data_IF_771402828135
#
_entry.id   IF_771402828135
#
_cell.length_a   1.000
_cell.length_b   1.000
_cell.length_c   1.000
_cell.angle_alpha   90.00
_cell.angle_beta   90.00
_cell.angle_gamma   90.00
#
_symmetry.space_group_name_H-M   'P 1'
#
loop_
_entity.id
_entity.type
_entity.pdbx_description
1 polymer ?
#
# COMPACT_ATOMS: atom_id res chain seq x y z
N UNK A 1 25.91 -11.13 11.61
CA UNK A 1 26.94 -10.87 9.90
C UNK A 1 27.43 -9.76 10.46
N UNK A 2 28.49 -8.88 9.97
CA UNK A 2 28.76 -7.04 9.82
C UNK A 2 29.18 -7.18 8.44
N UNK A 3 28.58 -5.69 8.25
CA UNK A 3 29.06 -5.06 7.15
C UNK A 3 29.44 -3.73 7.53
N UNK A 4 30.81 -3.84 7.63
CA UNK A 4 31.36 -2.51 7.75
C UNK A 4 31.17 -1.12 7.17
N UNK A 5 32.01 -0.32 7.07
CA UNK A 5 32.23 0.71 6.05
C UNK A 5 32.62 0.67 5.12
N UNK A 6 31.80 0.83 3.63
CA UNK A 6 32.05 0.74 2.17
C UNK A 6 31.23 0.31 1.51
N UNK A 7 31.54 0.32 0.29
CA UNK A 7 30.47 -0.19 -0.60
C UNK A 7 30.83 -1.63 -1.02
N UNK A 8 29.72 -2.69 -1.13
CA UNK A 8 29.96 -4.33 -1.31
C UNK A 8 28.17 -4.37 -2.40
N UNK A 9 29.08 -4.57 -3.37
CA UNK A 9 28.19 -4.92 -4.78
C UNK A 9 27.97 -6.64 -4.37
N UNK A 10 26.74 -6.70 -4.70
CA UNK A 10 26.61 -8.88 -4.34
C UNK A 10 25.42 -8.94 -5.40
N UNK A 11 25.43 -10.09 -5.39
CA UNK A 11 24.35 -11.01 -5.74
C UNK A 11 23.06 -11.05 -5.04
N UNK A 12 22.38 -11.57 -5.23
CA UNK A 12 21.34 -11.53 -4.07
C UNK A 12 21.55 -12.40 -2.73
N UNK A 13 21.38 -12.32 -1.93
CA UNK A 13 21.61 -12.93 0.05
C UNK A 13 20.02 -13.59 0.45
N UNK A 14 20.22 -14.80 1.01
CA UNK A 14 19.73 -15.83 1.63
C UNK A 14 19.94 -15.46 3.12
N UNK A 15 18.92 -15.19 4.14
CA UNK A 15 19.07 -15.09 5.60
C UNK A 15 18.66 -16.43 5.90
N UNK A 16 19.09 -16.85 7.13
CA UNK A 16 18.60 -18.26 7.54
C UNK A 16 18.54 -17.99 8.99
N UNK A 17 17.68 -19.22 9.55
CA UNK A 17 17.73 -19.33 11.11
C UNK A 17 18.68 -17.91 11.85
N UNK A 18 18.40 -17.52 12.64
CA UNK A 18 19.19 -16.96 13.76
C UNK A 18 20.28 -16.13 13.58
N UNK A 19 20.01 -15.44 12.53
CA UNK A 19 21.50 -14.79 11.53
C UNK A 19 20.84 -12.98 11.85
N UNK A 20 21.16 -11.93 12.25
CA UNK A 20 22.06 -10.64 12.57
C UNK A 20 22.76 -9.94 11.17
N UNK A 21 21.50 -9.71 10.45
CA UNK A 21 22.81 -8.75 9.48
C UNK A 21 22.98 -7.21 9.83
N UNK A 22 24.06 -7.01 10.37
CA UNK A 22 23.81 -5.83 10.65
C UNK A 22 24.87 -4.80 9.84
N UNK A 23 24.18 -3.52 9.35
CA UNK A 23 25.66 -2.64 8.33
C UNK A 23 25.72 -1.77 9.55
N UNK A 24 26.89 -1.29 9.60
CA UNK A 24 27.36 -0.40 10.08
C UNK A 24 27.20 1.18 9.46
N UNK A 25 26.98 2.00 10.09
CA UNK A 25 27.47 3.42 9.52
C UNK A 25 28.43 3.47 8.39
N UNK A 26 27.96 4.30 7.21
CA UNK A 26 28.39 4.68 5.98
C UNK A 26 28.81 2.89 5.50
N UNK A 27 28.07 1.66 5.79
CA UNK A 27 27.93 0.78 4.99
C UNK A 27 27.36 1.04 4.07
N UNK A 28 26.65 0.36 2.71
CA UNK A 28 26.04 0.34 1.54
C UNK A 28 26.16 -1.05 1.25
N UNK A 29 25.49 -2.30 0.94
CA UNK A 29 24.91 -2.82 0.93
C UNK A 29 24.58 -2.69 -0.83
N UNK A 30 24.94 -2.97 -1.85
CA UNK A 30 24.66 -2.77 -3.33
C UNK A 30 24.13 -3.96 -4.17
N UNK A 31 22.89 -3.93 -4.44
CA UNK A 31 22.43 -5.08 -5.19
C UNK A 31 22.81 -5.32 -6.60
N UNK A 32 23.21 -6.34 -7.01
CA UNK A 32 23.61 -6.74 -8.05
C UNK A 32 22.31 -6.26 -9.48
N UNK A 33 22.95 -5.63 -10.69
CA UNK A 33 21.83 -5.26 -12.13
C UNK A 33 21.97 -5.84 -12.81
N UNK A 34 22.33 -7.52 -12.54
CA UNK A 34 22.76 -8.29 -13.96
C UNK A 34 21.36 -9.50 -12.99
N UNK A 35 20.43 -9.62 -14.31
CA UNK A 35 19.14 -9.96 -14.68
C UNK A 35 19.06 -11.89 -13.89
N UNK A 36 20.07 -11.93 -14.66
CA UNK A 36 20.73 -13.51 -14.06
C UNK A 36 20.98 -13.83 -13.18
N UNK A 37 20.90 -13.06 -12.12
CA UNK A 37 21.51 -12.91 -10.69
C UNK A 37 19.90 -13.44 -9.68
N UNK A 38 18.52 -12.76 -10.40
CA UNK A 38 17.57 -12.61 -10.20
C UNK A 38 16.59 -13.74 -10.41
N UNK A 39 17.19 -15.13 -11.10
CA UNK A 39 16.43 -15.95 -11.53
C UNK A 39 16.42 -17.13 -10.87
N UNK A 40 16.00 -17.74 -9.84
CA UNK A 40 15.91 -18.93 -9.33
C UNK A 40 16.29 -20.20 -9.83
N UNK A 41 17.17 -21.15 -9.47
CA UNK A 41 17.44 -22.70 -9.73
C UNK A 41 16.86 -23.36 -9.14
N UNK A 42 16.89 -24.45 -9.32
CA UNK A 42 16.73 -25.50 -8.37
C UNK A 42 16.72 -25.68 -6.87
N UNK A 43 17.85 -25.18 -6.27
CA UNK A 43 18.28 -24.40 -5.09
C UNK A 43 18.03 -23.54 -4.56
N UNK A 44 17.43 -22.74 -5.19
CA UNK A 44 16.96 -20.83 -4.49
C UNK A 44 15.69 -20.68 -4.81
N UNK A 45 14.65 -21.66 -5.73
CA UNK A 45 13.58 -21.57 -6.15
C UNK A 45 12.22 -20.98 -5.18
N UNK A 46 12.77 -22.05 -3.93
CA UNK A 46 11.90 -21.51 -2.40
C UNK A 46 12.07 -20.12 -2.10
N UNK A 47 12.94 -19.73 -2.61
CA UNK A 47 12.89 -18.07 -2.22
C UNK A 47 12.48 -16.79 -3.05
N UNK A 48 11.62 -17.44 -4.41
CA UNK A 48 11.17 -16.59 -5.18
C UNK A 48 10.15 -15.69 -4.46
N UNK A 49 10.18 -14.42 -4.87
CA UNK A 49 8.52 -13.92 -4.71
C UNK A 49 7.82 -14.14 -5.65
N UNK A 50 6.21 -13.70 -5.13
CA UNK A 50 5.18 -14.30 -5.37
C UNK A 50 5.00 -13.66 -7.46
N UNK A 51 6.25 -12.94 -7.65
CA UNK A 51 6.25 -12.79 -9.10
C UNK A 51 7.26 -13.51 -9.86
N UNK A 52 7.97 -14.36 -9.21
CA UNK A 52 9.01 -15.67 -9.91
C UNK A 52 10.35 -15.00 -9.72
N UNK A 53 10.30 -13.79 -9.37
CA UNK A 53 11.67 -12.96 -9.18
C UNK A 53 12.49 -13.67 -8.19
N UNK A 54 13.78 -13.70 -7.91
CA UNK A 54 14.77 -13.75 -6.62
C UNK A 54 14.25 -12.28 -6.40
N UNK A 55 14.04 -12.09 -4.70
CA UNK A 55 14.61 -10.75 -4.00
C UNK A 55 16.03 -10.51 -4.08
N UNK A 56 16.40 -9.36 -3.41
CA UNK A 56 17.98 -9.23 -3.41
C UNK A 56 17.98 -9.66 -1.73
N UNK A 57 17.27 -9.28 -1.24
CA UNK A 57 17.54 -10.17 0.31
C UNK A 57 15.98 -11.28 0.43
N UNK A 58 16.54 -12.37 0.46
CA UNK A 58 15.25 -13.18 1.10
C UNK A 58 15.37 -13.68 2.30
N UNK A 59 14.23 -13.74 3.27
CA UNK A 59 14.00 -14.35 4.41
C UNK A 59 13.11 -15.42 4.28
N UNK A 60 13.39 -16.62 3.72
CA UNK A 60 12.05 -17.77 3.23
C UNK A 60 12.38 -18.93 4.31
N UNK A 61 11.74 -19.32 4.67
CA UNK A 61 10.94 -20.39 5.89
C UNK A 61 12.65 -20.45 6.69
N UNK A 62 12.59 -19.25 7.66
CA UNK A 62 13.25 -18.87 8.24
C UNK A 62 13.11 -17.75 9.80
N UNK A 63 13.40 -18.59 10.68
CA UNK A 63 13.20 -17.71 11.75
C UNK A 63 13.63 -17.14 12.89
N UNK A 64 13.63 -15.95 13.93
CA UNK A 64 14.98 -15.12 14.11
C UNK A 64 15.64 -14.32 13.18
N UNK A 65 15.41 -13.51 12.62
CA UNK A 65 16.57 -13.21 11.68
C UNK A 65 16.20 -11.12 11.99
N UNK A 66 17.44 -10.90 11.69
CA UNK A 66 17.14 -9.25 12.13
C UNK A 66 18.17 -8.38 10.75
N UNK A 67 17.72 -7.52 10.52
CA UNK A 67 18.62 -6.55 9.52
C UNK A 67 18.62 -5.48 10.28
N UNK A 68 19.88 -4.87 10.68
CA UNK A 68 20.32 -3.56 11.56
C UNK A 68 21.14 -3.08 11.16
N UNK A 69 21.19 -1.68 12.23
CA UNK A 69 21.60 -0.74 12.04
C UNK A 69 21.42 0.70 10.95
N UNK A 70 22.72 1.29 10.71
CA UNK A 70 22.55 2.59 10.57
C UNK A 70 22.88 2.74 8.73
N UNK A 71 23.45 1.58 8.23
CA UNK A 71 23.72 1.87 6.94
C UNK A 71 22.30 1.53 5.82
N UNK A 72 23.13 1.84 4.63
CA UNK A 72 22.57 1.94 3.56
C UNK A 72 22.28 0.33 2.56
N UNK A 73 20.66 -0.52 2.08
CA UNK A 73 20.47 -1.37 0.98
C UNK A 73 20.33 -0.55 0.03
N UNK A 74 21.05 -0.39 -1.26
CA UNK A 74 20.56 0.21 -1.83
C UNK A 74 20.61 -1.16 -3.21
N UNK A 75 19.13 -0.60 -4.08
CA UNK A 75 18.84 -1.92 -4.97
C UNK A 75 19.30 -1.80 -6.11
N UNK A 76 19.87 -0.55 -6.55
CA UNK A 76 20.30 -0.04 -7.86
C UNK A 76 19.10 -0.09 -9.07
N UNK A 77 17.54 0.17 -8.20
CA UNK A 77 16.44 0.39 -9.07
C UNK A 77 16.09 0.82 -10.44
N UNK A 78 17.63 1.53 -10.98
CA UNK A 78 17.30 2.22 -12.72
C UNK A 78 17.23 1.77 -12.91
N UNK A 79 17.96 0.93 -13.12
CA UNK A 79 17.84 -0.63 -14.91
C UNK A 79 16.77 -1.50 -15.26
N UNK A 80 15.79 -1.07 -13.68
CA UNK A 80 14.80 -2.34 -13.94
C UNK A 80 12.94 -1.28 -14.16
N UNK A 81 13.20 0.10 -13.86
CA UNK A 81 12.30 0.97 -13.96
C UNK A 81 12.49 1.28 -15.64
N UNK A 82 13.75 1.49 -16.31
CA UNK A 82 13.90 1.22 -17.62
C UNK A 82 13.67 0.15 -18.93
N UNK A 83 13.85 -1.40 -17.81
CA UNK A 83 13.21 -2.04 -18.49
C UNK A 83 11.77 -2.37 -18.45
N UNK A 84 11.14 -1.81 -17.24
CA UNK A 84 9.81 -1.71 -17.17
C UNK A 84 9.07 -0.55 -17.93
N UNK A 85 9.61 0.34 -18.60
CA UNK A 85 9.31 1.73 -19.21
C UNK A 85 9.11 0.99 -20.64
N UNK A 86 10.17 0.10 -21.16
CA UNK A 86 10.42 -0.22 -22.23
C UNK A 86 9.74 -1.06 -22.73
N UNK A 87 8.73 -2.07 -21.63
CA UNK A 87 8.43 -2.89 -21.98
C UNK A 87 6.71 -1.87 -22.31
N UNK A 88 6.41 -1.08 -21.44
CA UNK A 88 5.30 -0.22 -21.90
C UNK A 88 5.60 0.22 -23.03
N UNK A 89 6.53 0.97 -23.47
CA UNK A 89 6.68 1.47 -24.96
C UNK A 89 6.53 0.60 -25.88
N UNK A 90 7.42 -0.68 -26.30
CA UNK A 90 6.87 -2.08 -26.98
C UNK A 90 5.11 -2.27 -27.12
N UNK A 91 4.40 -2.56 -26.03
CA UNK A 91 3.23 -3.10 -26.08
C UNK A 91 2.13 -2.23 -25.73
N UNK A 92 2.10 -1.18 -25.58
CA UNK A 92 1.46 -0.13 -25.17
C UNK A 92 0.43 -0.12 -23.52
N UNK A 93 1.00 -1.69 -22.78
CA UNK A 93 0.11 -2.05 -21.54
C UNK A 93 0.67 -1.69 -20.34
N UNK A 94 0.55 -1.09 -19.53
CA UNK A 94 1.08 -0.75 -18.49
C UNK A 94 1.21 -2.19 -17.72
N UNK A 95 2.77 -2.44 -17.48
CA UNK A 95 2.90 -3.84 -17.19
C UNK A 95 3.03 -4.00 -15.65
N UNK A 96 2.48 -5.11 -14.68
CA UNK A 96 2.52 -5.65 -13.42
C UNK A 96 3.93 -5.30 -12.87
N UNK A 97 4.31 -5.61 -11.53
CA UNK A 97 5.35 -5.65 -11.11
C UNK A 97 6.10 -6.74 -11.34
N UNK A 98 6.56 -6.93 -12.84
CA UNK A 98 7.94 -8.18 -13.21
C UNK A 98 9.28 -7.68 -13.05
N UNK A 99 9.77 -7.41 -11.73
CA UNK A 99 10.94 -7.61 -11.43
C UNK A 99 11.07 -7.50 -9.77
N UNK A 100 12.84 -7.72 -9.51
CA UNK A 100 12.68 -8.05 -8.41
C UNK A 100 12.37 -7.11 -6.91
N UNK A 101 11.72 -7.57 -5.93
CA UNK A 101 11.60 -6.92 -4.71
C UNK A 101 12.72 -6.85 -3.98
N UNK A 102 13.16 -5.89 -2.98
CA UNK A 102 14.67 -5.31 -2.64
C UNK A 102 14.38 -6.40 -1.23
N UNK A 103 13.58 -6.64 -0.55
CA UNK A 103 13.42 -7.52 0.79
C UNK A 103 12.12 -8.28 1.04
N UNK A 104 12.15 -9.84 0.32
CA UNK A 104 11.19 -10.50 0.76
C UNK A 104 11.19 -11.31 1.83
N UNK A 105 10.54 -11.52 2.39
CA UNK A 105 10.13 -12.26 3.95
C UNK A 105 8.84 -13.18 4.01
N UNK A 106 9.15 -14.46 3.95
CA UNK A 106 8.10 -15.19 3.43
C UNK A 106 8.41 -16.80 3.94
N UNK A 107 6.87 -17.11 4.67
CA UNK A 107 6.89 -18.25 5.64
C UNK A 107 7.89 -18.27 7.05
N UNK A 108 8.02 -17.15 7.38
CA UNK A 108 9.09 -16.57 7.93
C UNK A 108 8.42 -16.19 9.30
N UNK A 109 9.30 -16.08 10.61
CA UNK A 109 8.67 -15.54 11.70
C UNK A 109 9.50 -15.14 12.42
N UNK A 110 9.47 -13.61 13.37
CA UNK A 110 9.95 -13.49 14.04
C UNK A 110 11.21 -12.39 13.58
N UNK A 111 10.77 -11.85 13.16
CA UNK A 111 11.68 -11.03 11.67
C UNK A 111 11.91 -9.25 12.52
N UNK A 112 12.89 -8.67 12.67
CA UNK A 112 13.42 -7.56 12.28
C UNK A 112 13.92 -6.74 11.70
N UNK A 113 13.59 -5.66 11.54
CA UNK A 113 13.77 -4.56 10.13
C UNK A 113 14.39 -3.57 11.09
N UNK A 114 15.35 -2.87 11.38
CA UNK A 114 15.63 -1.89 12.68
C UNK A 114 16.88 -0.43 12.06
N UNK A 115 16.40 0.59 12.03
CA UNK A 115 17.28 1.66 11.76
C UNK A 115 17.90 1.79 10.53
N UNK A 116 17.96 0.51 9.25
CA UNK A 116 18.74 1.18 8.01
C UNK A 116 18.14 1.65 7.04
N UNK A 117 19.06 2.22 5.99
CA UNK A 117 18.31 3.00 4.96
C UNK A 117 17.96 1.73 3.47
N UNK A 118 16.68 1.68 3.15
CA UNK A 118 16.41 1.09 1.94
C UNK A 118 16.02 2.03 1.36
N UNK A 119 17.04 1.74 -0.30
CA UNK A 119 16.50 2.99 -1.29
C UNK A 119 17.18 2.97 -2.84
N UNK A 120 16.00 2.88 -3.55
CA UNK A 120 16.47 2.61 -5.21
C UNK A 120 15.73 1.21 -5.31
N UNK A 121 14.91 0.70 -4.39
CA UNK A 121 14.40 -1.09 -4.77
C UNK A 121 13.86 -0.91 -6.36
N UNK A 122 13.95 -1.58 -6.92
CA UNK A 122 13.93 -2.19 -8.72
C UNK A 122 12.13 -2.50 -8.52
N UNK A 123 11.40 -2.66 -7.25
CA UNK A 123 9.88 -2.33 -7.20
C UNK A 123 9.62 -2.07 -5.44
N UNK A 124 9.13 -3.32 -5.07
CA UNK A 124 8.67 -3.17 -3.99
C UNK A 124 10.02 -3.14 -2.98
N UNK A 125 10.05 -2.16 -1.68
CA UNK A 125 10.81 -2.05 -1.23
C UNK A 125 11.09 -3.32 0.29
N UNK A 126 9.68 -3.69 1.00
CA UNK A 126 9.66 -4.58 2.28
C UNK A 126 8.33 -5.19 1.89
N UNK A 127 8.50 -6.59 1.20
CA UNK A 127 7.46 -7.74 1.26
C UNK A 127 7.13 -8.41 2.31
N UNK A 128 5.96 -8.98 3.07
CA UNK A 128 5.67 -10.02 3.83
C UNK A 128 5.09 -10.94 2.89
N UNK A 129 4.73 -12.18 3.21
CA UNK A 129 4.07 -13.09 2.39
C UNK A 129 3.72 -14.34 3.24
N UNK A 130 3.07 -14.97 4.10
CA UNK A 130 2.99 -16.11 5.31
C UNK A 130 3.65 -15.85 6.20
N UNK A 131 3.90 -14.26 6.77
CA UNK A 131 5.02 -14.26 7.79
C UNK A 131 4.03 -14.04 8.86
N UNK A 132 4.91 -14.05 10.20
CA UNK A 132 4.06 -14.21 11.47
C UNK A 132 5.63 -13.30 12.53
N UNK A 133 4.94 -12.24 13.14
CA UNK A 133 5.84 -11.25 14.23
C UNK A 133 7.06 -10.83 13.60
N UNK A 134 6.70 -9.97 12.75
CA UNK A 134 7.35 -9.14 11.81
C UNK A 134 7.42 -7.47 12.38
N UNK A 135 8.63 -7.14 13.02
CA UNK A 135 8.91 -5.53 13.30
C UNK A 135 9.26 -5.01 12.22
N UNK A 136 9.19 -3.71 11.43
CA UNK A 136 9.76 -2.73 10.83
C UNK A 136 9.84 -1.70 11.59
N UNK A 137 10.92 -0.80 12.28
CA UNK A 137 11.06 -0.04 13.28
C UNK A 137 12.36 1.27 12.17
N UNK A 138 11.90 2.13 12.79
CA UNK A 138 12.98 3.51 12.80
C UNK A 138 13.84 3.22 11.42
N UNK A 139 12.90 2.78 10.09
CA UNK A 139 13.93 2.76 8.74
C UNK A 139 13.20 3.59 7.85
N UNK A 140 14.51 4.27 7.18
CA UNK A 140 14.33 5.30 6.15
C UNK A 140 14.20 4.13 4.59
N UNK A 141 13.46 4.59 4.19
CA UNK A 141 12.64 3.91 2.29
C UNK A 141 12.52 5.17 1.91
N UNK A 142 12.94 4.84 0.91
CA UNK A 142 13.22 6.08 -0.20
C UNK A 142 13.40 5.56 -1.58
N UNK A 143 12.97 5.79 -2.44
CA UNK A 143 12.65 6.14 -3.71
C UNK A 143 12.38 7.48 -4.65
N UNK A 144 12.46 8.02 -5.58
CA UNK A 144 12.58 9.08 -6.11
C UNK A 144 11.24 8.55 -6.90
N UNK A 145 10.45 10.30 -7.08
CA UNK A 145 9.02 10.38 -7.29
C UNK A 145 8.61 9.59 -8.77
N UNK A 146 9.44 9.41 -9.72
CA UNK A 146 9.57 8.82 -11.16
C UNK A 146 10.08 7.20 -10.91
N UNK A 147 9.63 6.67 -9.57
CA UNK A 147 10.01 4.91 -9.46
C UNK A 147 9.48 4.50 -9.96
N UNK A 148 8.60 3.32 -10.79
CA UNK A 148 7.83 2.57 -10.79
C UNK A 148 7.33 1.48 -9.94
N UNK A 149 5.93 1.28 -8.94
CA UNK A 149 5.63 0.31 -7.91
C UNK A 149 6.74 0.16 -6.92
N UNK A 150 6.84 1.48 -6.15
CA UNK A 150 8.19 1.14 -5.15
C UNK A 150 7.79 1.59 -3.90
N UNK A 151 6.15 0.82 -3.79
CA UNK A 151 5.69 0.98 -2.20
C UNK A 151 6.68 0.86 -1.37
N UNK A 152 6.92 1.02 -0.39
CA UNK A 152 7.61 0.99 0.98
C UNK A 152 7.83 -0.19 1.56
N UNK A 153 6.20 -0.68 1.98
CA UNK A 153 6.23 -1.85 2.62
C UNK A 153 4.54 -2.68 2.64
N UNK A 154 4.61 -3.68 2.24
CA UNK A 154 3.61 -4.58 1.81
C UNK A 154 3.39 -6.17 2.42
N UNK A 155 2.74 -5.96 3.64
CA UNK A 155 2.17 -6.82 4.50
C UNK A 155 1.00 -7.61 3.49
N UNK A 156 1.64 -9.07 3.05
CA UNK A 156 0.49 -9.55 2.46
C UNK A 156 0.47 -10.75 2.76
N UNK A 157 -1.28 -11.36 3.51
CA UNK A 157 -0.96 -12.42 3.40
C UNK A 157 -0.07 -12.75 5.44
N UNK A 158 -0.45 -11.85 5.73
CA UNK A 158 0.64 -12.16 7.35
C UNK A 158 0.06 -11.48 8.07
N UNK A 159 0.45 -12.02 9.69
CA UNK A 159 0.01 -11.67 10.61
C UNK A 159 1.09 -11.12 11.84
N UNK A 160 0.40 -10.15 12.88
CA UNK A 160 1.25 -9.20 13.87
C UNK A 160 2.21 -8.63 12.94
N UNK A 161 2.08 -7.92 12.50
CA UNK A 161 2.88 -6.91 11.75
C UNK A 161 2.72 -5.62 12.46
N UNK A 162 3.98 -5.03 12.62
CA UNK A 162 4.67 -4.16 13.00
C UNK A 162 5.41 -2.78 12.50
N UNK A 163 4.84 -1.49 11.63
CA UNK A 163 5.65 -1.21 11.43
C UNK A 163 5.66 0.52 12.26
N UNK A 164 6.69 1.02 12.25
CA UNK A 164 6.83 2.35 13.69
C UNK A 164 7.85 3.09 13.35
N UNK A 165 8.07 4.18 13.39
CA UNK A 165 8.81 5.28 13.58
C UNK A 165 9.74 5.16 12.33
N UNK A 166 9.15 4.81 10.98
CA UNK A 166 9.92 5.14 9.74
C UNK A 166 9.83 6.03 9.13
N UNK A 167 10.59 6.52 8.34
CA UNK A 167 10.46 7.72 7.57
C UNK A 167 10.61 7.44 6.29
N UNK A 168 9.57 7.19 5.05
CA UNK A 168 8.94 6.61 4.04
C UNK A 168 8.67 8.05 2.77
N UNK A 169 9.71 7.98 1.66
CA UNK A 169 9.37 9.05 0.79
C UNK A 169 9.63 7.94 -0.34
N UNK A 170 8.48 7.60 -0.85
CA UNK A 170 8.23 6.74 -1.93
C UNK A 170 7.52 7.18 -3.27
N UNK A 171 7.33 6.42 -4.30
CA UNK A 171 6.92 7.05 -5.03
C UNK A 171 5.05 6.33 -4.96
N UNK A 172 5.25 4.84 -4.96
CA UNK A 172 3.87 4.36 -4.68
C UNK A 172 3.30 4.39 -3.01
N UNK A 173 2.25 3.00 -2.98
CA UNK A 173 2.23 3.56 -1.50
C UNK A 173 2.81 3.42 -0.15
N UNK A 174 2.80 4.14 0.60
CA UNK A 174 3.80 3.90 1.75
C UNK A 174 3.84 2.78 2.37
N UNK A 175 2.47 1.96 2.73
CA UNK A 175 2.24 1.06 3.21
C UNK A 175 1.43 0.22 2.46
N UNK A 176 1.14 -0.71 2.01
CA UNK A 176 0.00 -1.08 1.36
C UNK A 176 -0.11 -2.97 1.96
N UNK A 177 -1.22 -2.89 2.63
CA UNK A 177 -1.66 -4.05 3.31
C UNK A 177 -2.51 -4.49 1.95
N UNK A 178 -2.24 -6.01 1.76
CA UNK A 178 -2.65 -6.88 0.54
C UNK A 178 -3.07 -7.96 0.91
N UNK A 179 -4.05 -8.21 0.52
CA UNK A 179 -4.77 -9.88 0.91
C UNK A 179 -5.37 -10.69 -0.29
N UNK A 180 -4.10 -11.63 -0.72
CA UNK A 180 -4.29 -12.60 -2.04
C UNK A 180 -5.39 -13.49 -1.70
N UNK A 181 -5.88 -14.05 -2.59
CA UNK A 181 -6.56 -15.46 -2.54
C UNK A 181 -6.54 -16.40 -1.64
N UNK A 182 -7.24 -16.67 -0.62
CA UNK A 182 -6.62 -17.60 0.31
C UNK A 182 -6.41 -18.92 0.12
N UNK A 183 -4.84 -19.36 0.04
CA UNK A 183 -4.08 -20.50 -0.57
C UNK A 183 -4.45 -21.64 1.02
N UNK A 184 -4.62 -22.96 0.42
CA UNK A 184 -5.05 -23.89 1.40
C UNK A 184 -3.59 -24.12 2.42
N UNK A 185 -2.41 -24.46 1.42
CA UNK A 185 -1.27 -24.86 1.76
C UNK A 185 -0.91 -23.93 2.90
N UNK A 186 -1.21 -22.63 3.04
CA UNK A 186 -0.90 -21.57 4.31
C UNK A 186 -1.99 -21.39 4.82
N UNK A 187 -2.74 -22.15 5.96
CA UNK A 187 -3.85 -22.01 6.15
C UNK A 187 -3.94 -20.45 7.09
N UNK A 188 -2.94 -20.09 7.54
CA UNK A 188 -2.46 -18.67 8.47
C UNK A 188 -1.90 -17.94 7.77
N UNK A 189 -2.14 -17.93 6.30
CA UNK A 189 -1.70 -16.98 5.45
C UNK A 189 -2.90 -16.13 5.11
N UNK A 190 -3.18 -15.22 6.33
CA UNK A 190 -4.50 -14.61 6.22
C UNK A 190 -3.67 -13.04 6.85
N UNK A 191 -4.31 -11.55 6.29
CA UNK A 191 -4.37 -10.55 6.86
C UNK A 191 -4.50 -10.33 8.07
N UNK A 192 -3.97 -10.69 9.77
CA UNK A 192 -4.69 -9.75 10.83
C UNK A 192 -3.46 -9.30 11.53
N UNK A 193 -4.53 -8.63 12.37
CA UNK A 193 -3.41 -7.94 13.48
C UNK A 193 -2.23 -7.07 12.89
N UNK A 194 -2.40 -5.75 12.21
CA UNK A 194 -1.67 -5.14 11.66
C UNK A 194 -1.51 -3.66 12.66
N UNK A 195 -0.49 -3.25 13.18
CA UNK A 195 -0.07 -1.93 13.83
C UNK A 195 1.09 -1.23 13.06
N UNK A 196 0.17 -0.08 12.58
CA UNK A 196 0.80 1.20 11.71
C UNK A 196 0.86 2.51 12.55
N UNK A 197 2.25 2.95 13.44
CA UNK A 197 2.41 4.12 14.36
C UNK A 197 3.76 5.32 14.08
N UNK A 198 3.53 6.15 14.31
CA UNK A 198 4.35 7.02 14.33
C UNK A 198 5.29 7.47 13.77
N UNK A 199 4.71 7.35 11.87
CA UNK A 199 5.24 6.95 10.85
C UNK A 199 5.15 8.54 10.20
N UNK A 200 7.01 9.04 9.52
CA UNK A 200 6.66 10.19 8.84
C UNK A 200 6.23 9.98 7.20
N UNK A 201 5.78 10.05 6.77
CA UNK A 201 5.25 9.60 5.61
C UNK A 201 5.44 11.39 4.52
N UNK A 202 5.98 11.08 3.61
CA UNK A 202 6.16 12.06 2.46
C UNK A 202 5.42 12.14 1.38
N UNK A 203 6.16 12.03 0.10
CA UNK A 203 5.81 11.57 -1.37
C UNK A 203 5.55 10.30 -1.19
N UNK A 204 4.30 9.67 -1.92
CA UNK A 204 3.55 8.19 -2.06
C UNK A 204 2.46 8.58 -2.04
N UNK A 205 1.58 7.52 -2.03
CA UNK A 205 0.04 7.03 -2.22
C UNK A 205 -1.06 6.70 -0.91
N UNK A 206 -0.26 6.71 -0.06
CA UNK A 206 -0.88 6.65 1.72
C UNK A 206 -0.74 5.51 2.36
N UNK A 207 -1.24 5.04 3.28
CA UNK A 207 -1.33 3.98 4.12
C UNK A 207 -2.77 3.04 3.15
N UNK A 208 -2.75 2.47 2.40
CA UNK A 208 -3.19 1.49 1.83
C UNK A 208 -4.13 0.48 2.35
N UNK A 209 -5.04 -0.24 1.91
CA UNK A 209 -5.26 -1.44 1.99
C UNK A 209 -5.75 -1.51 0.19
N UNK A 210 -5.54 -2.66 -0.36
CA UNK A 210 -5.41 -3.15 -1.47
C UNK A 210 -4.52 -3.02 -2.39
N UNK A 211 -4.82 -3.24 -3.95
CA UNK A 211 -5.86 -3.31 -4.54
C UNK A 211 -6.37 -5.04 -4.28
N UNK A 212 -5.64 -5.69 -3.63
CA UNK A 212 -5.58 -7.22 -3.51
C UNK A 212 -6.24 -7.56 -2.16
N UNK A 213 -7.26 -7.61 -2.23
CA UNK A 213 -8.58 -7.73 -0.77
C UNK A 213 -9.16 -9.58 -0.91
N UNK A 214 -8.95 -10.21 -2.05
CA UNK A 214 -9.87 -11.40 -2.20
C UNK A 214 -9.71 -12.36 -0.68
N UNK A 215 -8.45 -12.45 0.32
CA UNK A 215 -8.49 -12.96 1.53
C UNK A 215 -9.35 -12.30 2.64
N UNK A 216 -9.55 -10.85 2.29
CA UNK A 216 -9.72 -10.56 3.43
C UNK A 216 -8.90 -9.57 4.64
N UNK A 217 -9.16 -8.77 4.63
CA UNK A 217 -8.49 -7.95 5.71
C UNK A 217 -8.84 -7.67 7.22
N UNK A 218 -8.27 -8.00 8.29
CA UNK A 218 -8.95 -7.97 9.73
C UNK A 218 -8.21 -7.42 10.57
N UNK A 219 -8.56 -6.66 11.61
CA UNK A 219 -7.90 -5.78 13.02
C UNK A 219 -6.86 -5.27 12.66
N UNK A 220 -6.81 -4.18 11.91
CA UNK A 220 -5.87 -2.97 11.73
C UNK A 220 -5.70 -1.35 12.51
N UNK A 221 -4.69 -1.47 13.04
CA UNK A 221 -4.45 -0.20 13.68
C UNK A 221 -3.65 0.74 13.32
N UNK A 222 -3.80 1.86 13.08
CA UNK A 222 -3.29 3.09 12.45
C UNK A 222 -2.92 4.18 13.25
N UNK A 223 -2.24 4.52 14.13
CA UNK A 223 -2.25 5.96 14.67
C UNK A 223 -0.98 6.78 14.73
N UNK A 224 -1.33 8.34 15.28
CA UNK A 224 -0.20 8.65 15.00
C UNK A 224 0.64 9.08 13.92
N UNK A 225 0.22 9.21 13.10
CA UNK A 225 1.01 9.16 11.79
C UNK A 225 1.14 10.70 11.59
N UNK A 226 2.19 11.07 10.59
CA UNK A 226 1.99 12.43 9.99
C UNK A 226 2.53 12.44 8.38
N UNK A 227 1.53 12.79 7.94
CA UNK A 227 1.49 12.95 6.12
C UNK A 227 2.06 14.47 5.75
N UNK A 228 2.89 14.56 4.43
CA UNK A 228 3.34 15.92 4.05
C UNK A 228 3.54 15.71 2.60
N UNK A 229 2.64 16.14 2.02
CA UNK A 229 2.44 16.34 0.22
C UNK A 229 2.29 15.32 -0.22
N UNK A 230 1.86 13.92 0.52
CA UNK A 230 1.84 12.41 -0.16
C UNK A 230 0.13 13.24 -1.46
N UNK A 231 -0.08 11.86 -2.10
CA UNK A 231 -1.20 12.12 -3.11
C UNK A 231 -2.51 11.46 -2.35
N UNK A 232 -2.01 10.36 -1.67
CA UNK A 232 -3.55 9.88 -0.88
C UNK A 232 -2.87 9.77 0.76
N UNK A 233 -3.74 10.27 1.65
CA UNK A 233 -3.84 10.02 3.01
C UNK A 233 -4.01 8.73 3.16
N UNK A 234 -5.08 8.09 3.82
CA UNK A 234 -5.69 6.99 4.13
C UNK A 234 -6.61 6.21 3.22
N UNK A 235 -6.19 5.59 2.63
CA UNK A 235 -6.86 4.83 1.78
C UNK A 235 -7.26 2.99 1.73
N UNK A 236 -8.29 2.73 1.30
CA UNK A 236 -9.03 1.71 1.27
C UNK A 236 -9.53 1.29 -0.37
N UNK A 237 -8.87 0.26 -1.34
CA UNK A 237 -9.36 0.37 -2.81
C UNK A 237 -9.43 -1.29 -2.83
N UNK A 238 -10.41 -1.51 -3.81
CA UNK A 238 -11.14 -2.79 -3.87
C UNK A 238 -11.58 -2.45 -5.65
N UNK A 239 -10.88 -3.90 -6.53
CA UNK A 239 -12.07 -3.43 -7.67
C UNK A 239 -13.62 -4.28 -7.28
N UNK A 240 -14.37 -4.12 -8.13
CA UNK A 240 -15.85 -4.96 -8.18
C UNK A 240 -15.53 -5.98 -8.57
N UNK A 241 -15.05 -7.15 -8.41
CA UNK A 241 -14.89 -8.51 -8.49
C UNK A 241 -14.06 -8.64 -7.75
N UNK A 242 -13.39 -8.31 -6.99
CA UNK A 242 -12.38 -9.25 -6.40
C UNK A 242 -12.56 -9.55 -5.40
N UNK A 243 -13.77 -9.21 -4.68
CA UNK A 243 -14.38 -9.94 -3.20
C UNK A 243 -13.09 -9.59 -1.87
N UNK A 244 -13.56 -10.17 -1.20
CA UNK A 244 -13.07 -10.15 0.39
C UNK A 244 -13.25 -9.29 1.04
N UNK A 245 -13.72 -9.44 2.60
CA UNK A 245 -14.16 -8.65 3.32
C UNK A 245 -12.77 -7.38 4.36
N UNK A 246 -12.82 -6.00 4.30
CA UNK A 246 -11.88 -5.66 4.96
C UNK A 246 -13.13 -5.04 6.56
N UNK A 247 -12.16 -5.33 7.44
CA UNK A 247 -13.18 -5.10 7.99
C UNK A 247 -12.43 -4.99 9.76
N UNK A 248 -13.28 -3.91 10.77
CA UNK A 248 -12.09 -4.08 12.18
C UNK A 248 -11.17 -3.08 12.14
N UNK A 249 -10.82 -2.19 10.93
CA UNK A 249 -10.31 -0.96 10.71
C UNK A 249 -9.94 0.58 11.65
N UNK A 250 -9.11 0.69 12.26
CA UNK A 250 -8.90 1.86 12.75
C UNK A 250 -8.02 2.78 12.32
N UNK A 251 -8.34 4.01 12.15
CA UNK A 251 -6.88 5.09 11.91
C UNK A 251 -7.12 6.22 12.85
N UNK A 252 -6.41 6.51 13.97
CA UNK A 252 -6.94 7.42 14.74
C UNK A 252 -5.61 8.47 14.75
N UNK A 253 -5.44 10.00 15.09
CA UNK A 253 -4.85 10.77 15.56
C UNK A 253 -4.01 10.86 14.10
N UNK A 254 -4.50 11.31 13.04
CA UNK A 254 -3.51 11.23 12.66
C UNK A 254 -3.46 12.86 11.82
N UNK A 255 -2.50 13.39 11.21
CA UNK A 255 -1.90 14.77 10.83
C UNK A 255 -1.84 14.29 9.56
N UNK A 256 -1.90 15.75 8.77
CA UNK A 256 -1.89 15.68 6.95
C UNK A 256 -1.75 17.36 6.64
N UNK A 257 -0.79 17.15 6.28
CA UNK A 257 -0.44 18.34 5.02
C UNK A 257 -0.24 18.42 3.74
N UNK A 258 -0.76 19.17 3.19
CA UNK A 258 -0.78 18.74 1.59
C UNK A 258 -0.83 17.60 1.10
N UNK A 259 -1.76 16.69 1.85
CA UNK A 259 -2.05 16.00 0.75
C UNK A 259 -2.80 15.86 0.00
N UNK A 260 -3.16 15.40 -0.94
CA UNK A 260 -3.93 15.48 -2.02
C UNK A 260 -5.19 15.26 -1.93
N UNK A 261 -5.33 14.22 -1.53
CA UNK A 261 -6.83 13.35 -0.76
C UNK A 261 -6.94 12.88 0.24
N UNK A 262 -6.97 13.28 1.44
CA UNK A 262 -6.81 12.68 2.83
C UNK A 262 -7.58 11.44 2.72
N UNK A 263 -8.64 11.20 2.32
CA UNK A 263 -9.44 9.95 2.18
C UNK A 263 -9.83 9.23 0.89
N UNK A 264 -9.81 7.82 0.85
CA UNK A 264 -10.60 7.32 -0.26
C UNK A 264 -10.39 5.88 0.35
N UNK A 265 -12.08 5.49 0.35
CA UNK A 265 -12.65 4.34 0.17
C UNK A 265 -13.17 3.98 -0.97
N UNK A 266 -12.56 2.78 -1.45
CA UNK A 266 -13.14 2.65 -2.78
C UNK A 266 -13.51 0.95 -3.36
N UNK A 267 -14.63 0.42 -3.54
CA UNK A 267 -15.03 -0.60 -4.10
C UNK A 267 -15.14 -0.89 -5.48
N UNK A 268 -14.49 0.70 -5.82
CA UNK A 268 -14.49 0.60 -7.85
C UNK A 268 -13.26 0.30 -8.59
N UNK A 269 -12.24 0.16 -7.40
CA UNK A 269 -10.37 0.23 -7.93
C UNK A 269 -10.31 -0.53 -9.74
N UNK A 270 -10.27 0.95 -10.42
CA UNK A 270 -9.40 0.32 -11.73
C UNK A 270 -8.50 1.79 -12.20
N UNK A 271 -7.49 0.98 -12.63
CA UNK A 271 -6.80 2.17 -13.12
C UNK A 271 -6.97 2.43 -14.34
N UNK A 272 -6.58 3.69 -14.47
CA UNK A 272 -6.82 4.34 -15.83
C UNK A 272 -5.72 3.83 -16.94
N UNK A 273 -5.91 3.58 -18.35
CA UNK A 273 -5.41 3.77 -19.22
C UNK A 273 -4.40 4.90 -19.06
N UNK A 274 -2.74 4.74 -19.59
CA UNK A 274 -2.12 5.41 -19.47
C UNK A 274 -2.27 7.09 -20.52
N UNK A 275 -2.93 6.60 -21.98
CA UNK A 275 -3.50 7.30 -23.08
C UNK A 275 -4.84 7.83 -22.33
N UNK A 276 -4.67 8.75 -22.53
CA UNK A 276 -6.37 10.04 -22.19
C UNK A 276 -7.28 9.59 -22.97
N UNK A 277 -7.16 9.58 -24.37
CA UNK A 277 -8.26 9.01 -25.51
C UNK A 277 -8.78 8.04 -24.73
N UNK A 278 -7.96 6.95 -24.47
CA UNK A 278 -8.48 5.51 -23.94
C UNK A 278 -9.08 5.83 -22.73
N UNK A 279 -8.50 6.48 -21.65
CA UNK A 279 -9.52 7.01 -20.24
C UNK A 279 -10.76 7.72 -20.87
N UNK A 280 -10.60 8.47 -22.02
CA UNK A 280 -12.17 9.32 -22.50
C UNK A 280 -13.11 8.36 -22.84
N UNK A 281 -12.56 7.15 -23.82
CA UNK A 281 -13.54 6.04 -24.10
C UNK A 281 -14.43 4.72 -23.43
N UNK A 282 -13.46 4.79 -22.07
CA UNK A 282 -13.80 4.44 -21.23
C UNK A 282 -14.73 4.82 -19.90
N UNK A 283 -14.32 6.26 -20.00
CA UNK A 283 -15.54 6.88 -19.14
C UNK A 283 -16.78 7.02 -19.57
N UNK A 284 -17.63 6.58 -18.64
CA UNK A 284 -19.34 6.75 -19.24
C UNK A 284 -19.79 7.53 -18.75
N UNK A 285 -20.63 8.38 -19.14
CA UNK A 285 -21.37 9.53 -18.69
C UNK A 285 -22.12 9.88 -17.48
N UNK A 286 -21.53 10.69 -17.30
CA UNK A 286 -21.99 10.77 -15.15
C UNK A 286 -20.63 9.97 -14.57
N UNK A 287 -19.64 9.32 -15.19
CA UNK A 287 -18.71 9.08 -14.41
C UNK A 287 -17.84 10.07 -14.11
N UNK A 288 -16.56 9.56 -13.41
CA UNK A 288 -15.77 10.15 -13.21
C UNK A 288 -13.91 9.63 -12.91
N UNK A 289 -12.88 10.24 -12.99
CA UNK A 289 -11.76 9.96 -12.62
C UNK A 289 -11.38 10.53 -11.03
N UNK A 290 -10.55 10.00 -10.29
CA UNK A 290 -9.63 10.14 -9.82
C UNK A 290 -8.28 9.92 -9.43
N UNK A 291 -7.67 10.46 -9.93
CA UNK A 291 -5.98 10.57 -9.83
C UNK A 291 -5.97 9.77 -11.46
N UNK A 292 -5.32 8.25 -11.57
CA UNK A 292 -5.67 7.56 -12.64
C UNK A 292 -6.53 6.24 -11.88
N UNK A 293 -7.35 6.46 -11.84
CA UNK A 293 -8.45 6.08 -11.81
C UNK A 293 -9.56 6.39 -12.18
N UNK A 294 -10.81 5.15 -12.92
CA UNK A 294 -12.18 5.86 -13.64
C UNK A 294 -13.02 5.09 -12.58
N UNK A 295 -13.92 5.96 -12.22
CA UNK A 295 -15.57 5.70 -11.66
C UNK A 295 -16.62 5.49 -12.28
N UNK A 296 -17.14 4.37 -12.60
CA UNK A 296 -18.68 4.05 -13.11
C UNK A 296 -19.90 5.49 -13.01
N UNK A 297 -20.25 5.73 -13.32
CA UNK A 297 -21.84 6.34 -13.20
C UNK A 297 -22.76 5.92 -11.84
N UNK A 298 -23.68 6.85 -11.47
CA UNK A 298 -24.66 6.52 -10.43
C UNK A 298 -25.70 5.71 -11.38
N UNK A 299 -25.80 5.33 -12.44
CA UNK A 299 -26.87 4.54 -13.11
C UNK A 299 -26.02 2.90 -13.37
N UNK A 300 -24.50 2.91 -12.47
CA UNK A 300 -23.96 1.37 -13.05
C UNK A 300 -24.89 0.43 -12.09
N UNK A 301 -25.11 -0.75 -12.80
CA UNK A 301 -26.63 -1.49 -12.89
C UNK A 301 -25.77 -2.50 -11.24
N UNK A 302 -26.80 -2.89 -10.64
CA UNK A 302 -26.46 -3.73 -8.80
C UNK A 302 -26.43 -4.91 -9.71
N UNK A 303 -25.25 -5.80 -8.99
CA UNK A 303 -25.12 -7.45 -9.56
C UNK A 303 -25.82 -8.21 -8.26
N UNK A 304 -25.52 -9.35 -8.42
CA UNK A 304 -26.04 -9.91 -7.34
C UNK A 304 -24.66 -9.99 -6.57
N UNK A 305 -24.93 -9.84 -4.72
CA UNK A 305 -23.69 -10.04 -3.99
C UNK A 305 -23.38 -11.73 -4.42
N UNK A 306 -21.74 -11.98 -4.34
CA UNK A 306 -21.12 -12.77 -4.29
C UNK A 306 -19.73 -12.53 -3.26
N UNK A 307 -19.53 -12.65 -2.27
CA UNK A 307 -18.53 -12.62 -1.10
C UNK A 307 -17.13 -12.64 -1.78
N UNK A 308 -16.73 -13.43 -3.11
CA UNK A 308 -15.58 -13.78 -3.37
C UNK A 308 -15.39 -12.64 -4.64
N UNK A 309 -16.40 -11.66 -5.59
CA UNK A 309 -16.11 -11.26 -6.32
C UNK A 309 -16.99 -9.28 -5.57
N UNK A 310 -17.81 -9.54 -4.84
CA UNK A 310 -18.40 -8.17 -4.03
C UNK A 310 -17.31 -7.54 -2.91
N UNK A 311 -16.37 -6.51 -3.41
CA UNK A 311 -15.83 -6.13 -1.73
C UNK A 311 -16.43 -5.41 -0.75
N UNK A 312 -16.63 -6.00 0.04
CA UNK A 312 -17.68 -5.11 1.21
C UNK A 312 -16.79 -4.75 2.45
N UNK A 313 -16.85 -3.46 3.50
CA UNK A 313 -16.21 -3.04 3.85
C UNK A 313 -17.02 -2.45 5.60
N UNK A 314 -16.28 -3.15 6.78
CA UNK A 314 -17.51 -3.06 7.78
C UNK A 314 -15.99 -2.50 9.06
N UNK A 315 -17.36 -1.97 9.67
CA UNK A 315 -16.31 -1.90 11.07
C UNK A 315 -14.71 -1.07 10.67
N UNK A 316 -15.44 0.55 10.11
CA UNK A 316 -14.17 1.46 9.39
C UNK A 316 -14.37 2.47 10.68
N UNK A 317 -13.21 3.23 11.08
CA UNK A 317 -13.52 4.05 12.37
C UNK A 317 -12.20 4.91 11.92
N UNK A 318 -12.28 6.39 11.82
CA UNK A 318 -11.47 7.47 11.31
C UNK A 318 -11.99 8.71 12.90
N UNK A 319 -10.31 8.87 13.42
CA UNK A 319 -10.70 9.21 14.82
C UNK A 319 -9.74 10.07 14.66
N UNK A 320 -9.87 11.65 15.18
CA UNK A 320 -9.11 12.90 15.65
C UNK A 320 -8.01 13.11 14.73
N UNK A 321 -8.97 12.81 12.50
CA UNK A 321 -7.64 13.51 11.51
C UNK A 321 -8.09 15.01 11.59
N UNK A 322 -6.63 15.46 11.55
CA UNK A 322 -6.29 16.61 10.71
C UNK A 322 -5.79 16.43 9.48
N UNK A 323 -6.58 17.39 8.41
CA UNK A 323 -5.66 17.25 7.26
C UNK A 323 -5.94 19.30 6.77
N UNK A 324 -4.37 19.93 6.43
CA UNK A 324 -5.09 21.36 6.35
C UNK A 324 -3.90 21.38 5.24
N UNK A 325 -3.77 22.87 4.36
CA UNK A 325 -3.01 22.77 3.28
C UNK A 325 -3.93 22.73 1.95
N UNK A 326 -3.22 22.25 0.84
CA UNK A 326 -3.74 22.40 -0.32
C UNK A 326 -4.21 21.15 -0.60
N UNK A 327 -5.61 20.41 -0.35
CA UNK A 327 -6.30 19.34 -0.45
C UNK A 327 -7.13 19.65 -1.96
N UNK A 328 -6.87 18.52 -2.88
CA UNK A 328 -7.88 18.86 -3.88
C UNK A 328 -9.32 18.17 -4.09
N UNK A 329 -9.49 16.98 -3.06
CA UNK A 329 -10.76 16.92 -2.34
C UNK A 329 -10.59 16.67 -0.99
N UNK A 330 -11.75 16.62 -0.18
CA UNK A 330 -11.44 15.57 1.46
C UNK A 330 -11.78 14.76 1.57
N UNK A 331 -12.43 13.80 1.01
CA UNK A 331 -12.48 12.42 0.64
C UNK A 331 -13.33 11.69 -0.59
N UNK A 332 -13.61 10.51 -0.55
CA UNK A 332 -14.47 9.87 -1.68
C UNK A 332 -14.95 8.64 -1.08
N UNK A 333 -15.71 8.25 -0.69
CA UNK A 333 -16.52 6.95 -0.10
C UNK A 333 -17.60 6.45 -0.90
N UNK A 334 -16.73 5.32 -1.55
CA UNK A 334 -17.28 5.11 -3.20
C UNK A 334 -17.74 3.17 -2.97
N UNK A 335 -19.28 2.91 -2.41
CA UNK A 335 -19.48 1.50 -3.06
C UNK A 335 -20.11 0.76 -3.99
N UNK A 336 -20.37 -0.07 -4.34
CA UNK A 336 -21.59 -0.82 -5.19
C UNK A 336 -22.34 -0.92 -5.08
N UNK A 337 -23.79 -0.71 -5.79
CA UNK A 337 -25.01 -0.77 -5.21
C UNK A 337 -25.30 -1.97 -5.00
N UNK A 338 -25.22 -3.24 -5.23
CA UNK A 338 -24.85 -4.38 -4.19
C UNK A 338 -24.91 -4.81 -2.82
N UNK A 339 -23.30 -3.83 -2.48
CA UNK A 339 -22.82 -3.86 -0.93
C UNK A 339 -22.25 -2.30 -1.16
N UNK A 340 -23.04 -1.76 -0.49
CA UNK A 340 -23.29 -0.58 -0.15
C UNK A 340 -21.92 -0.35 1.36
N UNK A 341 -21.30 0.40 0.77
CA UNK A 341 -19.94 0.44 2.57
C UNK A 341 -20.72 0.74 3.59
N UNK A 342 -20.61 0.11 4.57
CA UNK A 342 -21.35 0.36 6.13
C UNK A 342 -20.78 0.20 7.04
N UNK A 343 -20.80 1.01 8.13
CA UNK A 343 -19.64 0.84 9.43
C UNK A 343 -18.98 1.47 9.44
N UNK A 344 -19.07 3.14 8.64
CA UNK A 344 -17.89 3.75 8.58
C UNK A 344 -18.32 5.13 9.71
N UNK A 345 -17.09 4.80 10.52
CA UNK A 345 -17.68 6.05 12.10
C UNK A 345 -16.58 7.67 11.83
N UNK A 346 -16.76 8.42 11.36
CA UNK A 346 -16.09 9.48 11.64
C UNK A 346 -16.04 10.16 12.85
N UNK A 347 -14.94 10.14 13.71
CA UNK A 347 -15.15 11.30 14.77
C UNK A 347 -13.92 12.12 14.81
N UNK A 348 -14.42 13.68 15.39
CA UNK A 348 -13.55 14.87 14.96
C UNK A 348 -12.44 15.13 14.01
N UNK A 349 -13.15 15.03 12.72
CA UNK A 349 -12.64 15.00 11.77
C UNK A 349 -12.30 15.87 11.04
N UNK A 350 -11.23 16.81 10.77
CA UNK A 350 -10.83 18.17 10.64
C UNK A 350 -10.44 18.10 8.97
N UNK A 351 -10.75 18.46 7.94
CA UNK A 351 -9.95 19.21 6.52
C UNK A 351 -10.71 20.15 5.71
N UNK A 352 -9.41 20.94 5.35
CA UNK A 352 -9.28 22.00 4.35
C UNK A 352 -9.47 21.13 3.24
N UNK A 353 -9.70 21.56 2.35
CA UNK A 353 -10.15 21.28 0.62
C UNK A 353 -10.92 21.55 -0.06
N UNK A 354 -10.46 21.91 -1.86
CA UNK A 354 -10.69 22.80 -2.71
C UNK A 354 -12.32 21.90 -2.57
N UNK A 355 -12.28 20.61 -2.35
CA UNK A 355 -13.59 20.53 -2.58
C UNK A 355 -14.15 19.02 -1.29
N UNK A 356 -15.19 18.97 -0.94
CA UNK A 356 -16.11 18.45 -0.14
C UNK A 356 -15.99 16.92 -0.11
N UNK A 357 -16.45 16.28 0.62
CA UNK A 357 -16.57 14.52 1.07
C UNK A 357 -17.59 14.64 -0.28
N UNK A 358 -17.19 13.08 -1.33
CA UNK A 358 -18.16 12.56 -2.14
C UNK A 358 -18.44 11.29 -1.62
N UNK A 359 -19.83 11.23 -1.26
CA UNK A 359 -20.39 9.44 -0.72
C UNK A 359 -21.09 9.22 -1.63
N UNK A 360 -21.24 7.57 -1.80
CA UNK A 360 -21.79 6.86 -3.07
C UNK A 360 -22.16 5.13 -2.73
N UNK A 361 -23.27 4.70 -2.67
CA UNK A 361 -23.71 3.36 -2.12
C UNK A 361 -23.23 3.09 -0.94
N UNK A 362 -23.04 3.92 0.15
CA UNK A 362 -22.15 4.16 1.58
C UNK A 362 -23.34 4.31 2.41
N UNK A 363 -23.06 4.23 3.66
CA UNK A 363 -23.58 4.90 5.04
C UNK A 363 -22.02 5.09 5.84
N UNK A 364 -22.63 6.74 5.87
CA UNK A 364 -21.40 7.17 7.27
C UNK A 364 -22.21 7.87 8.38
N UNK A 365 -21.87 7.32 9.46
CA UNK A 365 -22.10 8.21 10.64
C UNK A 365 -20.93 8.73 10.91
N UNK A 366 -20.98 9.95 11.40
CA UNK A 366 -20.16 11.23 11.59
C UNK A 366 -20.36 12.07 13.25
N UNK A 367 -19.63 12.22 14.10
CA UNK A 367 -19.20 13.30 15.25
C UNK A 367 -18.13 14.46 15.17
N UNK A 368 -18.79 15.59 14.74
CA UNK A 368 -17.53 16.18 14.44
C UNK A 368 -16.45 15.97 13.18
N UNK A 369 -17.50 15.82 12.23
CA UNK A 369 -16.79 15.96 11.04
C UNK A 369 -17.16 17.73 9.99
N UNK A 370 -15.80 18.20 10.75
CA UNK A 370 -15.58 19.25 10.09
C UNK A 370 -14.67 19.64 8.34
N UNK A 371 -15.60 20.00 7.69
CA UNK A 371 -15.09 20.19 6.09
C UNK A 371 -14.80 21.94 6.03
N UNK A 372 -13.87 22.33 5.84
CA UNK A 372 -13.67 23.76 5.15
C UNK A 372 -13.18 23.58 3.54
N UNK A 373 -14.24 23.83 2.60
CA UNK A 373 -14.17 23.92 1.23
C UNK A 373 -14.49 24.97 0.69
N UNK A 374 -13.32 25.02 -0.46
CA UNK A 374 -13.57 26.28 -1.07
C UNK A 374 -14.33 26.33 -2.46
N UNK A 375 -14.89 25.27 -2.52
CA UNK A 375 -16.11 24.89 -3.68
C UNK A 375 -16.75 24.24 -3.74
N UNK A 376 -18.14 24.21 -4.50
CA UNK A 376 -19.18 22.85 -4.21
C UNK A 376 -19.85 22.26 -2.86
N UNK A 377 -20.64 21.67 -2.68
CA UNK A 377 -21.35 20.87 -1.86
C UNK A 377 -20.20 20.75 -0.73
N UNK A 378 -20.38 21.11 0.38
CA UNK A 378 -19.33 20.55 1.66
C UNK A 378 -19.54 18.87 1.58
N UNK A 379 -20.44 18.17 1.56
CA UNK A 379 -21.20 16.96 1.23
C UNK A 379 -21.72 16.56 -0.35
N UNK A 380 -21.17 15.96 -0.89
CA UNK A 380 -21.62 15.55 -2.39
C UNK A 380 -22.32 14.25 -1.88
N UNK A 381 -23.75 14.25 -1.86
CA UNK A 381 -24.49 12.59 -1.84
C UNK A 381 -24.79 12.44 -3.10
N UNK A 382 -24.41 11.14 -3.75
CA UNK A 382 -25.06 10.68 -5.36
C UNK A 382 -25.52 9.13 -4.62
N UNK A 383 -25.64 8.70 -5.67
CA UNK A 383 -27.21 7.49 -5.18
C UNK A 383 -26.16 6.03 -4.22
N UNK A 384 -27.54 6.26 -3.62
CA UNK A 384 -27.68 5.50 -2.10
C UNK A 384 -26.36 5.69 -1.28
N UNK A 385 -26.04 7.21 -1.22
CA UNK A 385 -25.46 7.63 0.05
C UNK A 385 -25.91 7.91 1.39
N UNK A 386 -26.17 7.41 2.31
CA UNK A 386 -26.67 8.09 3.45
C UNK A 386 -25.35 8.75 4.94
N UNK A 387 -25.82 9.78 4.88
CA UNK A 387 -25.01 10.37 6.38
C UNK A 387 -25.62 10.55 7.31
N UNK A 388 -25.15 10.55 8.44
CA UNK A 388 -25.77 10.61 9.91
C UNK A 388 -24.79 12.08 10.58
N UNK A 389 -25.10 12.34 11.19
CA UNK A 389 -24.38 13.69 11.47
C UNK A 389 -24.78 14.09 13.20
#
# INVERSE_FOLDING_TARGET
MRVPKGNFLTNPLFLKNNIQLKLEKDATLVASTEEAAYRGDDKTRYAEAENGWLPFISIADAQNVAIVGEGTIDGQGAVWWERWRENIRATGKKGGTDRPRLIYITRASNVLIDGVTLTHSPSFHVVTRYAHDVDINGTRILSPWHAPNTDAIDPIDSQNIRITNNYIDCNDDHIAIKAEKADPRFPDGVVDNIYIANNTLKQGRGISIGSESAGGVNNVLVENNTFEGSMYGIRIKSPRGKGGEVKNIVYRNTRMHNVEVPLVFSAYYKAAPIVQAEVDKLLQAGGFTLGEQIYPPDSDPKQPFDKYKTPHFSNITVENLTSTGDSKAAAYIIGTPEAPLSGFHFSNVNIEADRGLRIRNADLESKGLNLQVKAGPVIQKDAGAIVHQ
#
